data_IF_197856003941
#
_entry.id   IF_197856003941
#
_cell.length_a   1.000
_cell.length_b   1.000
_cell.length_c   1.000
_cell.angle_alpha   90.00
_cell.angle_beta   90.00
_cell.angle_gamma   90.00
#
_symmetry.space_group_name_H-M   'P 1'
#
loop_
_entity.id
_entity.type
_entity.pdbx_description
1 polymer ?
#
# COMPACT_ATOMS: atom_id res chain seq x y z
N UNK A 1 5.65 -6.30 -13.12
CA UNK A 1 4.40 -6.07 -13.21
C UNK A 1 4.16 -4.97 -12.51
N UNK A 2 3.36 -3.68 -12.34
CA UNK A 2 3.26 -2.60 -11.15
C UNK A 2 2.02 -2.92 -10.22
N UNK A 3 1.89 -2.87 -9.32
CA UNK A 3 1.37 -3.53 -8.03
C UNK A 3 0.87 -2.23 -7.50
N UNK A 4 -0.26 -1.67 -7.41
CA UNK A 4 -0.91 0.00 -6.87
C UNK A 4 -1.94 -0.48 -5.41
N UNK A 5 -1.53 -0.58 -4.04
CA UNK A 5 -2.29 -0.79 -2.76
C UNK A 5 -2.79 0.81 -2.32
N UNK A 6 -4.36 0.30 -2.10
CA UNK A 6 -4.92 1.42 -2.29
C UNK A 6 -4.65 2.40 -0.46
N UNK A 7 -5.49 3.08 0.18
CA UNK A 7 -5.68 3.68 1.16
C UNK A 7 -6.26 2.58 2.33
N UNK A 8 -5.84 2.93 3.51
CA UNK A 8 -7.01 2.37 4.75
C UNK A 8 -8.25 2.78 4.65
N UNK A 9 -9.12 1.55 4.97
CA UNK A 9 -10.64 1.70 4.71
C UNK A 9 -10.95 1.51 3.21
N UNK A 10 -10.11 1.66 2.16
CA UNK A 10 -10.83 1.91 1.32
C UNK A 10 -10.53 0.67 0.30
N UNK A 11 -10.63 0.34 -1.25
CA UNK A 11 -10.24 -0.81 -1.99
C UNK A 11 -9.49 -0.27 -3.21
N UNK A 12 -10.01 -1.42 -4.57
CA UNK A 12 -9.58 -1.02 -5.52
C UNK A 12 -10.30 0.32 -6.24
N UNK A 13 -11.18 0.35 -6.16
CA UNK A 13 -12.60 1.36 -6.53
C UNK A 13 -11.51 2.54 -6.25
N UNK A 14 -10.56 2.96 -5.40
CA UNK A 14 -10.49 4.27 -5.59
C UNK A 14 -9.44 4.78 -6.74
N UNK A 15 -9.36 4.01 -7.65
CA UNK A 15 -8.36 4.28 -9.05
C UNK A 15 -8.80 3.91 -9.85
N UNK A 16 -9.87 5.11 -10.34
CA UNK A 16 -10.53 4.58 -11.69
C UNK A 16 -10.10 5.71 -12.69
N UNK A 17 -10.91 5.70 -13.64
CA UNK A 17 -10.76 6.82 -15.27
C UNK A 17 -9.10 6.76 -15.51
N UNK A 18 -8.04 7.81 -15.51
CA UNK A 18 -7.07 7.29 -16.68
C UNK A 18 -6.14 6.57 -15.82
N UNK A 19 -6.06 6.35 -14.42
CA UNK A 19 -5.46 4.81 -13.55
C UNK A 19 -5.64 3.51 -14.28
N UNK A 20 -6.75 3.20 -15.10
CA UNK A 20 -7.01 2.03 -15.36
C UNK A 20 -6.70 1.95 -16.78
N UNK A 21 -6.15 3.05 -17.25
CA UNK A 21 -5.93 3.07 -19.01
C UNK A 21 -4.61 2.55 -18.56
N UNK A 22 -3.95 2.32 -17.71
CA UNK A 22 -2.21 2.08 -17.01
C UNK A 22 -1.95 0.70 -17.63
N UNK A 23 -1.49 0.18 -18.89
CA UNK A 23 -0.81 -0.73 -19.29
C UNK A 23 0.16 -1.62 -17.69
N UNK A 24 0.46 -3.05 -17.42
CA UNK A 24 1.50 -3.59 -17.11
C UNK A 24 1.02 -3.23 -15.34
N UNK A 25 -0.42 -3.00 -14.66
CA UNK A 25 -0.44 -2.21 -13.54
C UNK A 25 -2.17 -3.24 -13.27
N UNK A 26 -1.79 -3.32 -11.66
CA UNK A 26 -3.01 -4.45 -10.89
C UNK A 26 -3.20 -3.63 -10.01
N UNK A 27 -3.96 -3.01 -9.76
CA UNK A 27 -4.83 -2.26 -8.37
C UNK A 27 -5.44 -3.11 -7.30
N UNK A 28 -4.67 -3.40 -6.32
CA UNK A 28 -4.61 -4.57 -5.28
C UNK A 28 -5.92 -4.04 -4.24
N UNK A 29 -7.02 -5.40 -4.36
CA UNK A 29 -7.76 -5.32 -2.72
C UNK A 29 -7.37 -5.58 -1.67
N UNK A 30 -7.51 -4.93 -0.32
CA UNK A 30 -6.39 -5.49 0.71
C UNK A 30 -6.96 -7.37 1.08
N UNK A 31 -6.16 -7.80 1.63
CA UNK A 31 -6.42 -9.10 2.29
C UNK A 31 -7.36 -8.80 3.38
N UNK A 32 -7.89 -9.98 3.53
CA UNK A 32 -9.13 -10.03 5.27
C UNK A 32 -7.74 -9.70 6.65
N UNK A 33 -7.97 -8.66 6.83
CA UNK A 33 -7.21 -7.91 7.91
C UNK A 33 -7.86 -7.92 9.37
N UNK A 34 -7.37 -9.40 10.17
CA UNK A 34 -7.56 -9.19 11.79
C UNK A 34 -7.01 -8.29 12.51
N UNK A 35 -7.68 -7.56 13.62
CA UNK A 35 -7.47 -6.58 14.74
C UNK A 35 -6.02 -6.34 14.92
N UNK A 36 -5.39 -7.21 15.00
CA UNK A 36 -4.25 -7.15 15.71
C UNK A 36 -2.71 -7.43 14.69
N UNK A 37 -3.20 -7.38 12.82
CA UNK A 37 -1.80 -7.02 12.03
C UNK A 37 -0.93 -6.31 11.84
N UNK A 38 -0.14 -6.25 11.98
CA UNK A 38 1.11 -5.27 11.67
C UNK A 38 1.64 -5.17 10.41
N UNK A 39 1.92 -4.08 10.02
CA UNK A 39 2.70 -3.52 8.47
C UNK A 39 3.24 -4.71 7.67
N UNK A 40 4.08 -5.52 8.52
CA UNK A 40 5.06 -6.53 7.89
C UNK A 40 4.31 -7.53 7.35
N UNK A 41 3.37 -7.81 8.02
CA UNK A 41 2.45 -8.91 7.86
C UNK A 41 1.41 -8.81 7.31
N UNK A 42 0.87 -7.53 6.99
CA UNK A 42 0.08 -7.42 5.62
C UNK A 42 0.76 -7.35 4.75
N UNK A 43 1.92 -6.66 4.84
CA UNK A 43 2.83 -6.93 3.26
C UNK A 43 3.17 -8.03 2.70
N UNK A 44 3.60 -9.49 4.06
CA UNK A 44 3.82 -10.71 3.64
C UNK A 44 2.24 -10.99 2.90
N UNK A 45 0.96 -10.93 3.58
CA UNK A 45 -0.26 -11.16 2.89
C UNK A 45 -0.61 -10.70 1.51
N UNK A 46 0.25 -9.71 1.78
CA UNK A 46 -0.12 -9.28 -0.17
C UNK A 46 0.65 -9.65 -1.34
N UNK A 47 2.09 -9.72 -0.87
CA UNK A 47 2.68 -10.78 -1.86
C UNK A 47 2.46 -11.62 -1.64
N UNK A 48 2.22 -12.81 -1.53
CA UNK A 48 1.52 -14.06 -1.44
C UNK A 48 0.38 -13.83 -2.30
N UNK A 49 -0.92 -13.48 -1.68
CA UNK A 49 -2.02 -13.50 -2.33
C UNK A 49 -2.23 -12.70 -4.21
N UNK A 50 -0.68 -11.99 -4.36
CA UNK A 50 -0.56 -11.56 -5.40
C UNK A 50 0.36 -12.40 -6.48
N UNK A 51 0.78 -12.71 -5.45
CA UNK A 51 2.26 -13.39 -6.16
C UNK A 51 3.44 -12.22 -6.97
N UNK A 52 3.44 -11.74 -6.09
CA UNK A 52 4.22 -10.25 -5.97
C UNK A 52 6.12 -10.37 -6.17
N UNK A 53 6.87 -10.97 -7.12
CA UNK A 53 8.35 -11.22 -7.56
C UNK A 53 9.14 -9.94 -7.13
N UNK A 54 10.35 -10.18 -6.66
CA UNK A 54 11.38 -9.08 -6.68
C UNK A 54 11.62 -8.10 -8.23
N UNK A 55 11.29 -8.80 -9.09
CA UNK A 55 10.77 -7.54 -10.22
C UNK A 55 10.41 -6.97 -10.65
N UNK A 56 8.89 -6.50 -9.73
CA UNK A 56 7.88 -6.50 -9.42
C UNK A 56 7.81 -5.35 -9.43
N UNK A 57 7.26 -3.87 -9.42
CA UNK A 57 6.94 -2.72 -8.42
C UNK A 57 5.94 -2.59 -8.17
N UNK A 58 6.22 -1.91 -6.57
CA UNK A 58 4.84 -1.84 -5.74
C UNK A 58 4.88 -0.75 -5.69
N UNK A 59 3.68 0.00 -5.31
CA UNK A 59 3.25 1.17 -5.00
C UNK A 59 2.15 1.81 -4.23
N UNK A 60 1.69 2.48 -3.45
CA UNK A 60 0.27 2.70 -3.13
C UNK A 60 0.31 4.64 -2.22
N UNK A 61 -1.05 4.50 -2.41
CA UNK A 61 -1.43 6.07 -1.55
C UNK A 61 -1.87 5.36 0.21
N UNK A 62 -0.98 6.70 0.85
CA UNK A 62 -1.01 6.75 2.41
C UNK A 62 -0.70 5.31 3.13
N UNK A 63 -1.75 4.51 4.11
CA UNK A 63 -1.16 3.37 4.21
C UNK A 63 -0.48 2.46 3.28
N UNK A 64 -0.94 2.36 1.77
CA UNK A 64 -1.02 1.25 0.69
C UNK A 64 0.85 1.65 0.57
N UNK A 65 1.17 3.16 0.31
CA UNK A 65 2.65 3.05 0.74
C UNK A 65 3.33 2.94 1.78
N UNK A 66 3.12 2.70 2.71
CA UNK A 66 4.06 2.43 3.76
C UNK A 66 3.84 0.94 4.13
N UNK A 67 2.80 -0.10 3.47
CA UNK A 67 3.44 -1.09 2.94
C UNK A 67 3.85 -1.87 1.57
N UNK A 68 3.74 -1.22 1.18
CA UNK A 68 4.87 -1.15 -0.10
C UNK A 68 6.22 -1.00 0.00
N UNK A 69 6.59 -0.19 0.75
CA UNK A 69 7.93 -0.03 1.73
C UNK A 69 8.19 -1.27 2.69
N UNK A 70 7.39 -2.12 3.27
CA UNK A 70 7.66 -2.81 3.61
C UNK A 70 7.79 -4.09 2.55
N UNK A 71 6.96 -4.36 1.73
CA UNK A 71 6.73 -5.00 0.31
C UNK A 71 8.53 -4.91 0.16
N UNK A 72 8.90 -3.69 -0.46
CA UNK A 72 10.38 -3.39 -0.81
C UNK A 72 11.56 -4.37 0.40
N UNK A 73 11.46 -4.07 1.09
CA UNK A 73 12.67 -4.32 2.51
C UNK A 73 12.67 -6.01 2.43
N UNK A 74 11.27 -6.61 2.47
CA UNK A 74 11.15 -8.30 2.19
C UNK A 74 11.42 -8.66 1.50
N UNK A 75 11.55 -8.11 0.02
CA UNK A 75 11.75 -8.88 -1.18
C UNK A 75 13.09 -7.86 -1.87
N UNK A 76 13.41 -7.27 -1.26
CA UNK A 76 15.16 -6.53 -1.28
C UNK A 76 15.05 -5.73 -2.75
N UNK A 77 13.94 -5.24 -2.98
CA UNK A 77 13.80 -4.64 -4.42
C UNK A 77 13.41 -3.10 -3.83
N UNK A 78 14.54 -2.32 -4.67
CA UNK A 78 14.07 -0.34 -4.63
C UNK A 78 12.74 0.18 -5.07
N UNK A 79 12.01 -0.75 -6.01
CA UNK A 79 11.23 -0.07 -6.95
C UNK A 79 10.13 -0.23 -6.02
N UNK A 80 9.59 1.30 -5.68
CA UNK A 80 8.64 1.59 -4.90
C UNK A 80 7.71 3.26 -5.23
N UNK A 81 6.56 3.18 -5.87
CA UNK A 81 5.97 4.16 -5.93
C UNK A 81 5.50 4.99 -4.81
N UNK A 82 5.34 5.85 -4.25
CA UNK A 82 4.52 6.66 -3.05
C UNK A 82 4.07 7.66 -3.86
N UNK A 83 2.12 7.28 -3.34
CA UNK A 83 1.36 8.87 -3.99
C UNK A 83 0.46 9.03 -2.77
N UNK A 84 0.63 10.73 -2.00
CA UNK A 84 0.10 11.46 -1.20
C UNK A 84 0.57 9.67 -0.07
N UNK A 85 1.66 9.66 0.01
CA UNK A 85 1.99 8.62 1.36
C UNK A 85 3.29 9.56 1.87
N UNK A 86 4.31 8.08 2.96
CA UNK A 86 5.05 9.14 3.70
C UNK A 86 5.94 7.63 3.62
N UNK A 87 7.34 8.43 4.10
CA UNK A 87 8.62 7.53 4.00
C UNK A 87 8.73 7.04 5.04
N UNK A 88 7.92 7.26 6.41
CA UNK A 88 8.03 7.13 7.87
C UNK A 88 6.70 7.36 8.46
N UNK A 89 6.41 7.51 9.77
CA UNK A 89 5.50 7.34 10.38
C UNK A 89 5.66 8.91 10.92
N UNK A 90 7.17 9.63 10.97
CA UNK A 90 7.72 10.32 11.48
C UNK A 90 7.44 11.65 10.94
N UNK A 91 7.16 11.30 9.41
CA UNK A 91 6.76 12.42 8.45
C UNK A 91 5.11 12.97 8.67
N UNK A 92 3.99 11.71 9.34
CA UNK A 92 2.65 12.02 9.28
C UNK A 92 3.08 13.28 10.64
N UNK A 93 1.88 14.42 10.35
CA UNK A 93 1.48 15.26 11.26
C UNK A 93 0.92 14.77 12.04
N UNK A 94 1.33 15.54 13.55
CA UNK A 94 0.52 15.02 14.26
C UNK A 94 -1.09 15.72 14.56
N UNK A 95 -1.30 16.51 13.51
CA UNK A 95 -2.40 16.95 13.05
C UNK A 95 -3.57 16.03 12.37
N UNK A 96 -2.86 15.11 11.44
CA UNK A 96 -3.31 14.27 10.46
C UNK A 96 -3.53 12.71 11.61
N UNK A 97 -2.49 12.73 12.50
CA UNK A 97 -3.03 11.62 13.39
C UNK A 97 -4.13 11.56 14.48
N UNK A 98 -4.25 13.12 15.00
CA UNK A 98 -5.12 13.35 15.46
C UNK A 98 -6.63 13.00 15.11
N UNK A 99 -6.69 13.39 13.71
CA UNK A 99 -8.01 13.64 13.10
C UNK A 99 -8.39 12.08 12.87
N UNK A 100 -7.29 10.78 12.36
CA UNK A 100 -7.75 9.80 12.70
C UNK A 100 -8.42 8.76 13.49
N UNK A 101 -8.47 9.84 14.47
CA UNK A 101 -9.05 9.30 16.04
C UNK A 101 -10.32 9.98 16.01
N UNK A 102 -11.02 10.70 15.13
CA UNK A 102 -12.17 11.03 15.14
C UNK A 102 -13.06 10.34 13.92
N UNK A 103 -12.69 9.38 13.11
CA UNK A 103 -13.16 8.69 12.47
C UNK A 103 -13.89 7.51 13.04
N UNK A 104 -14.08 7.29 13.96
CA UNK A 104 -14.59 6.06 15.02
C UNK A 104 -16.19 6.62 15.00
#
# INVERSE_FOLDING_TARGET
MIFILPGMGTNNAMYEGPWREMEDCRFINWPKLDGDTTLPEIAEMVIEKNSIGPEDWVGGSSMGGMVSLEISKILRNPQVVLIGSAKSTREISQVLFNLARFSD
#
